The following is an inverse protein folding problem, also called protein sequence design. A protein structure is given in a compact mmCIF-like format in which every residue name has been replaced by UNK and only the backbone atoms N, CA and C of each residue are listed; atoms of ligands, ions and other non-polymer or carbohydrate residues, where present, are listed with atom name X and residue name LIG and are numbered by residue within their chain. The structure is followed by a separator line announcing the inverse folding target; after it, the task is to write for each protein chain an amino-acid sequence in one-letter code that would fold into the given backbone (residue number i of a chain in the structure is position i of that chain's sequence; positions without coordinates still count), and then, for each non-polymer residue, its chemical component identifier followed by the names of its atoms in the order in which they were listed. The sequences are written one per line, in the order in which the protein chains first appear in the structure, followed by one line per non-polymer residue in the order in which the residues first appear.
data_IF_558382424391
#
_entry.id   IF_558382424391
#
_cell.length_a   1.000
_cell.length_b   1.000
_cell.length_c   1.000
_cell.angle_alpha   90.00
_cell.angle_beta   90.00
_cell.angle_gamma   90.00
#
_symmetry.space_group_name_H-M   'P 1'
#
loop_
_entity.id
_entity.type
_entity.pdbx_description
1 polymer ?
#
# COMPACT_ATOMS: atom_id res chain seq x y z
N UNK A 1 -14.91 26.01 3.10
CA UNK A 1 -13.76 26.33 3.10
C UNK A 1 -13.52 27.61 3.40
N UNK A 2 -14.12 28.72 3.03
CA UNK A 2 -13.77 30.06 3.48
C UNK A 2 -13.79 30.10 4.23
N UNK A 3 -14.57 30.09 5.24
CA UNK A 3 -14.07 29.97 6.96
C UNK A 3 -13.25 29.76 7.64
N UNK A 4 -13.04 28.32 6.88
CA UNK A 4 -11.19 27.92 7.23
C UNK A 4 -10.34 28.62 6.93
N UNK A 5 -10.10 29.25 5.75
CA UNK A 5 -9.38 30.01 5.09
C UNK A 5 -8.84 31.53 5.75
N UNK A 6 -10.22 31.99 6.65
CA UNK A 6 -10.45 32.96 7.36
C UNK A 6 -9.34 32.97 8.45
N UNK A 7 -10.17 31.82 9.25
CA UNK A 7 -9.58 31.10 10.76
C UNK A 7 -8.15 31.17 10.49
N UNK A 8 -7.26 30.53 9.71
CA UNK A 8 -6.05 30.26 9.12
C UNK A 8 -5.25 31.87 8.83
N UNK A 9 -5.73 32.51 8.31
CA UNK A 9 -5.37 33.85 8.32
C UNK A 9 -5.15 34.93 9.27
N UNK A 10 -6.30 34.51 10.65
CA UNK A 10 -6.61 34.92 11.52
C UNK A 10 -5.19 34.07 12.74
N UNK A 11 -4.20 33.25 12.38
CA UNK A 11 -3.50 32.51 13.01
C UNK A 11 -2.20 32.81 12.28
N UNK A 12 -1.59 33.84 11.12
CA UNK A 12 -0.74 34.09 10.35
C UNK A 12 -0.62 32.33 9.46
N UNK A 13 -1.36 32.17 9.14
CA UNK A 13 -1.19 30.57 8.04
C UNK A 13 -2.20 30.96 6.65
N UNK A 14 -1.04 30.95 6.15
CA UNK A 14 -1.23 32.18 4.29
C UNK A 14 -1.84 30.58 2.96
N UNK A 15 -1.72 29.42 3.72
CA UNK A 15 -2.15 28.08 3.19
C UNK A 15 -2.76 26.99 4.33
N UNK A 16 -3.62 26.54 3.57
CA UNK A 16 -4.30 25.18 4.54
C UNK A 16 -4.32 24.20 3.24
N UNK A 17 -4.06 23.05 4.10
CA UNK A 17 -4.51 21.08 3.71
C UNK A 17 -5.47 21.12 4.42
N UNK A 18 -6.37 20.63 3.01
CA UNK A 18 -7.63 19.72 3.98
C UNK A 18 -7.86 18.49 3.36
N UNK A 19 -7.91 17.06 4.14
CA UNK A 19 -7.65 16.36 3.94
C UNK A 19 -9.68 15.41 4.27
N UNK A 20 -9.58 14.94 3.07
CA UNK A 20 -10.79 14.49 3.37
C UNK A 20 -10.99 12.93 2.51
N UNK A 21 -12.47 12.42 3.20
CA UNK A 21 -13.08 11.49 2.26
C UNK A 21 -13.67 11.72 0.93
N UNK A 22 -13.80 10.69 0.10
CA UNK A 22 -13.73 10.88 -1.44
C UNK A 22 -14.99 11.76 -1.75
N UNK A 23 -16.37 11.24 -0.86
CA UNK A 23 -17.39 12.52 -0.49
C UNK A 23 -17.26 13.58 -0.95
N UNK A 24 -16.59 14.15 0.19
CA UNK A 24 -16.37 15.62 0.29
C UNK A 24 -15.11 15.82 -0.42
N UNK A 25 -14.08 15.43 -0.38
CA UNK A 25 -13.20 15.58 -1.93
C UNK A 25 -13.39 16.10 -2.88
N UNK A 26 -14.12 15.12 -3.31
CA UNK A 26 -14.55 15.32 -4.90
C UNK A 26 -15.53 16.54 -5.14
N UNK A 27 -16.46 17.09 -4.14
CA UNK A 27 -17.20 18.09 -4.14
C UNK A 27 -16.30 19.58 -3.52
N UNK A 28 -15.19 19.41 -2.66
CA UNK A 28 -14.30 20.32 -2.57
C UNK A 28 -13.57 20.60 -3.90
N UNK A 29 -13.03 20.03 -4.60
CA UNK A 29 -12.22 19.71 -5.57
C UNK A 29 -13.33 20.72 -7.06
N UNK A 30 -14.54 20.12 -7.43
CA UNK A 30 -15.40 21.36 -7.88
C UNK A 30 -15.66 22.49 -7.81
N UNK A 31 -14.94 22.96 -5.96
CA UNK A 31 -15.56 24.28 -5.77
C UNK A 31 -14.30 24.74 -6.14
N UNK A 32 -13.00 24.30 -6.07
CA UNK A 32 -11.53 25.09 -6.24
C UNK A 32 -11.89 25.27 -7.56
N UNK A 33 -11.74 24.45 -8.81
CA UNK A 33 -11.88 24.42 -10.05
C UNK A 33 -12.65 25.72 -10.32
N UNK A 34 -13.61 26.49 -10.32
CA UNK A 34 -14.37 27.60 -10.21
C UNK A 34 -13.43 28.46 -9.87
N UNK A 35 -12.30 28.37 -9.43
CA UNK A 35 -11.31 29.51 -8.61
C UNK A 35 -11.44 30.76 -8.07
N UNK A 36 -12.68 30.17 -6.95
CA UNK A 36 -12.85 31.14 -6.37
C UNK A 36 -11.26 32.40 -5.78
N UNK A 37 -12.16 33.55 -5.57
CA UNK A 37 -10.74 34.55 -5.11
C UNK A 37 -10.17 34.25 -3.78
N UNK A 38 -11.12 33.79 -3.19
CA UNK A 38 -10.87 33.62 -1.50
C UNK A 38 -10.14 32.21 -1.13
N UNK A 39 -10.15 31.67 -1.88
CA UNK A 39 -9.53 30.12 -1.62
C UNK A 39 -8.35 29.97 -2.48
N UNK A 40 -8.53 30.59 -3.76
CA UNK A 40 -7.45 30.84 -4.74
C UNK A 40 -5.81 31.34 -4.17
N UNK A 41 -5.31 29.84 -4.53
CA UNK A 41 -3.35 29.41 -3.96
C UNK A 41 -3.32 29.38 -2.78
N UNK A 42 -4.95 29.16 -1.73
CA UNK A 42 -5.07 29.23 -0.39
C UNK A 42 -4.93 27.96 0.50
N UNK A 43 -5.42 26.96 -0.74
CA UNK A 43 -6.32 25.30 0.24
C UNK A 43 -5.01 24.70 -0.94
N UNK A 44 -4.95 23.40 -0.35
CA UNK A 44 -4.31 22.08 -0.90
C UNK A 44 -5.39 20.88 -0.45
N UNK A 45 -6.34 20.19 -1.66
CA UNK A 45 -6.95 19.44 -1.03
C UNK A 45 -6.06 18.13 -1.20
N UNK A 46 -6.37 16.99 -0.27
CA UNK A 46 -5.97 15.65 -0.22
C UNK A 46 -6.69 14.67 0.01
N UNK A 47 -6.82 13.41 -0.52
CA UNK A 47 -8.02 12.26 -0.29
C UNK A 47 -6.92 11.76 0.74
N UNK A 48 -7.72 11.47 1.53
CA UNK A 48 -7.62 10.78 2.57
C UNK A 48 -7.11 9.79 2.57
N UNK A 49 -6.29 8.83 2.89
CA UNK A 49 -5.24 7.67 3.16
C UNK A 49 -6.28 6.79 3.44
N UNK A 50 -6.77 6.98 5.10
CA UNK A 50 -7.46 5.97 5.73
C UNK A 50 -8.81 5.41 4.83
N UNK A 51 -9.46 6.41 4.03
CA UNK A 51 -10.46 6.07 3.26
C UNK A 51 -10.19 5.07 2.10
N UNK A 52 -9.30 6.25 1.55
CA UNK A 52 -8.79 5.25 0.44
C UNK A 52 -8.36 3.45 0.63
N UNK A 53 -7.48 3.51 1.46
CA UNK A 53 -7.06 1.84 2.38
C UNK A 53 -8.46 1.15 2.50
N UNK A 54 -9.19 1.69 3.36
CA UNK A 54 -10.50 1.22 3.32
C UNK A 54 -11.10 0.23 2.43
N UNK A 55 -11.11 1.73 1.10
CA UNK A 55 -11.88 1.33 -0.20
C UNK A 55 -11.29 0.16 -1.06
N UNK A 56 -9.29 0.08 -0.61
CA UNK A 56 -8.95 -0.69 -0.62
C UNK A 56 -9.15 -2.61 -0.41
N UNK A 57 -9.28 -2.38 0.49
CA UNK A 57 -9.31 -3.46 1.36
C UNK A 57 -11.25 -4.34 0.88
N UNK A 58 -11.77 -3.33 0.21
CA UNK A 58 -13.02 -3.57 0.12
C UNK A 58 -13.03 -3.61 -1.52
N UNK A 59 -11.71 -3.21 -2.22
CA UNK A 59 -11.97 -4.27 -3.59
C UNK A 59 -10.68 -5.36 -3.64
N UNK A 60 -10.05 -5.89 -2.01
CA UNK A 60 -9.65 -6.75 -2.17
C UNK A 60 -10.70 -8.18 -1.34
N UNK A 61 -11.38 -7.60 -1.02
CA UNK A 61 -12.78 -8.45 -0.59
C UNK A 61 -13.48 -8.77 -1.79
N UNK A 62 -13.75 -7.76 -2.88
CA UNK A 62 -14.76 -8.14 -3.80
C UNK A 62 -14.00 -9.00 -5.00
N UNK A 63 -12.35 -8.71 -5.52
CA UNK A 63 -11.53 -9.76 -6.18
C UNK A 63 -11.43 -11.25 -5.36
N UNK A 64 -11.14 -11.28 -4.36
CA UNK A 64 -10.63 -12.54 -3.56
C UNK A 64 -11.69 -13.51 -2.52
N UNK A 65 -12.83 -12.45 -2.05
CA UNK A 65 -13.93 -13.03 -1.03
C UNK A 65 -14.91 -14.15 -1.44
N UNK A 66 -15.45 -14.48 -2.90
CA UNK A 66 -15.72 -15.15 -3.05
C UNK A 66 -14.74 -16.36 -3.44
N UNK A 67 -13.32 -15.91 -4.17
CA UNK A 67 -12.47 -17.04 -4.98
C UNK A 67 -11.92 -17.75 -3.71
N UNK A 68 -12.55 -18.08 -2.79
CA UNK A 68 -12.17 -18.70 -1.32
C UNK A 68 -11.15 -18.44 -0.19
N UNK A 69 -10.93 -16.63 -0.26
CA UNK A 69 -10.49 -16.01 0.84
C UNK A 69 -11.53 -16.01 2.12
N UNK A 70 -12.73 -15.87 2.29
CA UNK A 70 -13.88 -15.96 2.75
C UNK A 70 -13.91 -16.95 3.49
N UNK A 71 -13.85 -18.24 2.66
CA UNK A 71 -13.59 -19.63 3.22
C UNK A 71 -12.49 -19.81 4.03
N UNK A 72 -11.49 -19.80 3.64
CA UNK A 72 -9.97 -19.90 4.23
C UNK A 72 -10.14 -19.02 5.63
N UNK A 73 -10.70 -17.67 5.93
CA UNK A 73 -10.47 -17.25 7.25
C UNK A 73 -12.05 -17.56 8.42
N UNK A 74 -12.90 -18.27 7.38
CA UNK A 74 -14.13 -18.26 8.43
C UNK A 74 -13.55 -20.16 8.51
N UNK A 75 -13.18 -21.29 7.91
CA UNK A 75 -13.09 -22.29 8.30
C UNK A 75 -12.24 -22.86 9.38
N UNK A 76 -10.97 -22.03 8.64
CA UNK A 76 -9.91 -21.77 9.67
C UNK A 76 -10.49 -21.17 11.53
N UNK A 77 -11.68 -21.05 11.39
CA UNK A 77 -12.08 -20.62 12.55
C UNK A 77 -11.26 -19.13 12.83
N UNK A 78 -10.75 -18.25 11.91
CA UNK A 78 -10.47 -16.80 12.16
C UNK A 78 -11.21 -15.73 12.73
N UNK A 79 -12.29 -15.93 12.34
CA UNK A 79 -13.68 -15.08 12.03
C UNK A 79 -15.04 -15.60 11.65
N UNK A 80 -15.72 -15.57 12.32
CA UNK A 80 -16.94 -15.93 12.01
C UNK A 80 -17.26 -14.86 10.51
N UNK A 81 -18.30 -15.42 9.50
CA UNK A 81 -19.06 -15.33 8.61
C UNK A 81 -19.41 -13.93 8.29
N UNK A 82 -20.21 -13.52 9.49
CA UNK A 82 -20.33 -11.79 9.24
C UNK A 82 -19.33 -11.12 9.34
N UNK A 83 -17.97 -11.15 10.34
CA UNK A 83 -17.53 -10.43 10.48
C UNK A 83 -16.11 -10.23 9.27
N UNK A 84 -16.25 -11.78 8.70
CA UNK A 84 -15.27 -11.77 7.20
C UNK A 84 -15.97 -10.71 6.28
N UNK A 85 -17.27 -10.74 6.03
CA UNK A 85 -17.97 -10.26 5.46
C UNK A 85 -17.98 -8.87 5.67
N UNK A 86 -17.70 -8.38 6.95
CA UNK A 86 -17.70 -6.38 6.95
C UNK A 86 -16.58 -6.40 6.54
N UNK A 87 -15.62 -6.84 7.25
CA UNK A 87 -14.01 -6.87 7.19
C UNK A 87 -13.70 -6.83 5.80
N UNK A 88 -14.31 -7.56 4.45
CA UNK A 88 -14.19 -7.58 3.45
C UNK A 88 -14.67 -6.47 2.28
N UNK A 89 -15.83 -5.81 3.08
CA UNK A 89 -16.40 -4.50 2.67
C UNK A 89 -15.73 -3.11 3.28
N UNK A 90 -14.32 -3.65 3.88
CA UNK A 90 -13.52 -2.12 4.60
C UNK A 90 -14.46 -1.48 5.85
N UNK A 91 -15.67 -2.00 6.18
CA UNK A 91 -16.39 -1.42 7.55
C UNK A 91 -15.28 -2.26 8.60
N UNK A 92 -14.68 -2.84 8.90
CA UNK A 92 -13.82 -3.43 9.98
C UNK A 92 -12.38 -3.22 9.99
N UNK A 93 -11.91 -1.73 9.61
CA UNK A 93 -10.65 -1.43 9.18
C UNK A 93 -9.59 -2.55 10.17
N UNK A 94 -9.51 -2.60 11.07
CA UNK A 94 -8.39 -3.28 12.17
C UNK A 94 -8.48 -4.76 11.87
N UNK A 95 -9.66 -5.53 11.79
CA UNK A 95 -9.67 -6.74 11.69
C UNK A 95 -9.54 -7.15 9.95
N UNK A 96 -10.05 -6.25 9.26
CA UNK A 96 -9.64 -6.05 7.89
C UNK A 96 -7.94 -6.44 7.75
N UNK A 97 -6.68 -5.52 8.10
CA UNK A 97 -5.62 -5.73 8.27
C UNK A 97 -5.10 -6.72 8.83
N UNK A 98 -5.85 -7.29 10.15
CA UNK A 98 -5.32 -8.44 10.49
C UNK A 98 -5.58 -9.57 10.04
N UNK A 99 -7.03 -10.08 9.43
CA UNK A 99 -7.07 -10.83 8.52
C UNK A 99 -6.04 -11.03 7.35
N UNK A 100 -6.28 -10.13 6.50
CA UNK A 100 -5.68 -10.23 5.47
C UNK A 100 -3.76 -10.87 5.39
N UNK A 101 -3.62 -10.08 6.57
CA UNK A 101 -2.43 -10.27 6.86
C UNK A 101 -2.02 -11.66 7.15
N UNK A 102 -2.83 -12.41 8.17
CA UNK A 102 -2.56 -13.75 8.36
C UNK A 102 -2.90 -14.93 7.17
N UNK A 103 -3.98 -13.99 6.30
CA UNK A 103 -4.54 -15.21 5.01
C UNK A 103 -2.93 -14.71 4.18
N UNK A 104 -2.32 -13.59 3.96
CA UNK A 104 -0.88 -13.78 3.11
C UNK A 104 0.33 -14.19 3.85
N UNK A 105 0.56 -14.24 5.45
CA UNK A 105 1.30 -15.26 6.01
C UNK A 105 1.09 -16.39 5.87
N UNK A 106 -0.30 -16.85 6.02
CA UNK A 106 -0.40 -18.60 5.38
C UNK A 106 0.20 -18.82 4.15
N UNK A 107 -0.37 -18.32 3.43
CA UNK A 107 -0.37 -18.14 1.83
C UNK A 107 1.06 -18.29 1.63
N UNK A 108 1.84 -16.88 2.18
CA UNK A 108 3.35 -16.87 1.74
C UNK A 108 4.28 -18.28 1.87
N UNK A 109 3.98 -18.96 2.90
CA UNK A 109 4.50 -20.16 3.71
C UNK A 109 3.90 -21.49 3.02
N UNK A 110 3.36 -21.35 2.33
CA UNK A 110 2.56 -22.18 1.63
C UNK A 110 3.94 -22.60 0.05
N UNK A 111 3.84 -20.66 -0.40
CA UNK A 111 4.54 -20.63 -1.69
C UNK A 111 5.99 -20.80 -1.35
N UNK A 112 6.93 -20.82 -0.24
CA UNK A 112 8.17 -20.76 0.15
C UNK A 112 8.07 -22.22 0.13
N UNK A 113 7.51 -23.13 0.71
CA UNK A 113 7.85 -24.33 0.91
C UNK A 113 7.85 -25.32 -0.78
N UNK A 114 6.72 -24.62 -1.85
CA UNK A 114 6.70 -25.06 -3.02
C UNK A 114 7.91 -24.67 -3.60
N UNK A 115 8.60 -23.13 -3.10
CA UNK A 115 9.47 -22.69 -3.98
C UNK A 115 11.09 -23.59 -3.19
N UNK A 116 11.01 -24.23 -2.42
CA UNK A 116 12.07 -24.76 -1.67
C UNK A 116 12.16 -26.02 -2.49
N UNK A 117 10.77 -26.61 -2.58
CA UNK A 117 10.75 -27.98 -3.58
C UNK A 117 11.20 -28.02 -4.77
N UNK A 118 10.81 -27.02 -5.60
CA UNK A 118 10.98 -26.58 -6.92
C UNK A 118 12.50 -26.25 -7.28
N UNK A 119 12.95 -25.56 -6.14
CA UNK A 119 14.41 -25.31 -6.19
C UNK A 119 15.51 -26.06 -6.28
N UNK A 120 14.93 -27.70 -5.33
CA UNK A 120 15.62 -28.75 -5.13
C UNK A 120 15.41 -29.37 -6.43
N UNK A 121 14.49 -29.30 -6.50
CA UNK A 121 14.12 -29.98 -8.14
C UNK A 121 15.31 -29.66 -9.55
N UNK A 122 15.11 -28.24 -9.56
CA UNK A 122 15.65 -27.61 -10.86
C UNK A 122 17.19 -27.00 -10.68
N UNK A 123 17.51 -26.77 -9.30
CA UNK A 123 19.41 -26.32 -9.36
C UNK A 123 19.98 -28.20 -8.30
N UNK A 124 19.12 -29.12 -7.96
CA UNK A 124 19.73 -30.33 -7.30
C UNK A 124 20.71 -29.48 -6.15
N UNK A 125 20.38 -28.43 -5.31
CA UNK A 125 20.99 -27.95 -4.13
C UNK A 125 19.89 -27.69 -3.03
N UNK A 126 19.86 -27.89 -2.14
CA UNK A 126 19.02 -27.60 -1.22
C UNK A 126 18.92 -25.79 -0.45
N UNK A 127 17.59 -25.22 -1.11
CA UNK A 127 17.67 -24.35 -0.64
C UNK A 127 17.78 -23.39 0.11
N UNK A 128 17.53 -23.55 1.66
CA UNK A 128 17.89 -23.02 2.43
C UNK A 128 19.31 -24.18 2.91
N UNK A 129 20.46 -23.46 2.47
CA UNK A 129 21.67 -23.83 2.17
C UNK A 129 22.71 -22.75 3.04
N UNK A 130 23.58 -23.15 3.66
CA UNK A 130 24.81 -22.16 4.78
C UNK A 130 24.27 -20.71 4.49
N UNK A 131 24.94 -20.24 3.15
CA UNK A 131 24.77 -18.94 2.62
C UNK A 131 23.43 -17.73 2.80
N UNK A 132 22.11 -18.95 2.73
CA UNK A 132 20.97 -18.20 2.98
C UNK A 132 20.86 -17.42 4.55
N UNK A 133 21.27 -18.99 4.94
CA UNK A 133 21.47 -18.86 6.91
C UNK A 133 22.16 -17.91 7.02
N UNK A 134 23.99 -17.67 6.60
CA UNK A 134 24.43 -16.20 7.04
C UNK A 134 23.67 -14.99 6.62
N UNK A 135 23.24 -15.16 5.42
CA UNK A 135 22.51 -13.87 4.60
C UNK A 135 21.18 -13.05 5.88
N UNK A 136 20.63 -14.15 6.22
CA UNK A 136 19.51 -13.94 7.37
C UNK A 136 20.25 -13.64 8.76
N UNK A 137 20.61 -14.29 9.20
CA UNK A 137 22.07 -13.59 10.33
C UNK A 137 22.33 -12.11 10.25
N UNK A 138 22.93 -11.96 8.99
CA UNK A 138 23.48 -10.67 9.09
C UNK A 138 22.59 -9.98 8.31
N UNK A 139 21.33 -9.97 8.26
CA UNK A 139 20.03 -8.88 7.82
C UNK A 139 19.68 -8.74 9.56
N UNK A 140 19.80 -9.84 10.33
CA UNK A 140 19.16 -9.41 11.58
C UNK A 140 20.35 -8.81 12.37
N UNK A 141 21.50 -8.73 12.42
CA UNK A 141 22.41 -8.36 13.43
C UNK A 141 22.63 -6.52 12.59
N UNK A 142 22.28 -6.29 11.47
CA UNK A 142 21.84 -4.98 11.10
C UNK A 142 20.71 -4.13 11.28
N UNK A 143 19.45 -5.09 11.22
CA UNK A 143 18.50 -4.96 11.93
C UNK A 143 18.45 -4.05 13.07
N UNK A 144 19.33 -4.93 13.88
CA UNK A 144 19.50 -4.76 15.32
C UNK A 144 20.58 -3.28 15.76
N UNK A 145 21.52 -3.47 14.56
CA UNK A 145 22.67 -1.88 14.70
C UNK A 145 22.30 -0.81 14.18
N UNK A 146 22.30 -0.19 15.00
CA UNK A 146 21.73 1.44 14.22
C UNK A 146 22.85 2.26 13.82
N UNK A 147 23.83 1.49 13.26
CA UNK A 147 24.75 2.02 12.31
C UNK A 147 25.23 1.05 10.90
N UNK A 148 24.42 1.40 9.73
CA UNK A 148 24.78 0.18 8.72
C UNK A 148 26.11 0.52 8.32
N UNK A 149 26.62 -0.52 8.11
CA UNK A 149 28.18 -1.06 7.28
C UNK A 149 27.77 -1.33 5.76
N UNK A 150 28.48 -0.89 5.32
CA UNK A 150 28.46 -0.26 3.42
C UNK A 150 28.88 -1.32 2.76
N UNK A 151 29.39 -1.86 3.02
CA UNK A 151 30.65 -3.49 2.33
C UNK A 151 29.29 -4.46 2.92
N UNK A 152 29.18 -4.96 3.84
CA UNK A 152 28.09 -5.79 4.25
C UNK A 152 26.58 -5.75 3.88
N UNK A 153 26.32 -4.01 3.61
CA UNK A 153 25.01 -4.11 3.09
C UNK A 153 25.05 -3.94 1.47
N UNK A 154 26.65 -3.77 0.79
CA UNK A 154 26.45 -4.39 -0.88
C UNK A 154 26.69 -5.89 -0.54
N UNK A 155 27.59 -6.32 -0.25
CA UNK A 155 27.28 -8.14 -0.43
C UNK A 155 25.79 -8.46 -0.18
N UNK A 156 25.25 -8.13 1.03
CA UNK A 156 23.73 -8.68 1.13
C UNK A 156 22.82 -7.97 -0.06
N UNK A 157 23.14 -6.81 -0.92
CA UNK A 157 22.22 -6.53 -2.16
C UNK A 157 22.48 -7.59 -2.87
N UNK A 158 23.44 -7.58 -3.56
CA UNK A 158 24.28 -8.76 -4.36
C UNK A 158 23.51 -9.99 -4.05
N UNK A 159 23.43 -10.79 -2.93
CA UNK A 159 22.88 -11.84 -2.57
C UNK A 159 21.44 -11.65 -3.24
N UNK A 160 20.86 -10.98 -2.68
CA UNK A 160 19.25 -10.21 -2.64
C UNK A 160 19.21 -10.64 -4.32
N UNK A 161 19.53 -10.04 -4.97
CA UNK A 161 19.59 -10.10 -6.56
C UNK A 161 19.50 -11.17 -7.23
N UNK A 162 20.52 -12.58 -6.59
CA UNK A 162 20.73 -13.81 -7.17
C UNK A 162 19.17 -14.59 -6.27
N UNK A 163 18.67 -14.22 -5.50
CA UNK A 163 17.37 -15.06 -5.34
C UNK A 163 16.57 -14.29 -5.88
N UNK A 164 16.36 -13.08 -6.01
CA UNK A 164 15.45 -12.46 -6.83
C UNK A 164 14.95 -12.74 -8.59
N UNK A 165 16.24 -13.14 -8.91
CA UNK A 165 16.30 -13.94 -10.18
C UNK A 165 15.31 -15.31 -10.15
N UNK A 166 15.97 -15.96 -8.91
CA UNK A 166 15.49 -17.61 -8.75
C UNK A 166 13.86 -17.37 -8.67
N UNK A 167 13.56 -16.68 -7.38
CA UNK A 167 12.23 -16.28 -7.32
C UNK A 167 11.36 -15.69 -8.69
N UNK A 168 11.55 -15.29 -9.44
CA UNK A 168 11.52 -14.57 -10.26
C UNK A 168 11.02 -15.77 -11.71
N UNK A 169 12.31 -16.68 -12.00
CA UNK A 169 11.87 -17.60 -12.47
C UNK A 169 10.63 -19.29 -12.06
N UNK A 170 10.89 -19.11 -10.45
CA UNK A 170 9.90 -20.07 -10.22
C UNK A 170 8.28 -19.19 -9.91
N UNK A 171 8.22 -18.38 -9.70
CA UNK A 171 7.03 -17.39 -10.15
C UNK A 171 6.14 -17.61 -11.37
N UNK A 172 7.07 -17.52 -12.45
CA UNK A 172 6.85 -17.70 -13.95
C UNK A 172 6.70 -18.97 -14.26
N UNK A 173 7.13 -20.12 -13.71
CA UNK A 173 6.73 -21.50 -13.67
C UNK A 173 5.70 -21.45 -13.23
N UNK A 174 5.58 -21.56 -11.69
CA UNK A 174 4.00 -21.63 -11.25
C UNK A 174 2.81 -20.66 -11.71
N UNK A 175 3.01 -19.67 -12.45
CA UNK A 175 1.75 -19.24 -12.84
C UNK A 175 1.67 -19.51 -14.94
N UNK A 176 2.64 -20.33 -15.21
CA UNK A 176 2.26 -21.01 -16.54
C UNK A 176 1.89 -22.26 -16.04
N UNK A 177 2.04 -23.01 -15.16
CA UNK A 177 1.52 -24.49 -14.54
C UNK A 177 0.22 -24.30 -13.99
N UNK A 178 -0.04 -23.76 -13.22
CA UNK A 178 -1.62 -23.64 -12.82
C UNK A 178 -2.07 -22.15 -12.54
N UNK A 179 -3.52 -22.04 -12.78
CA UNK A 179 -4.38 -21.03 -12.40
C UNK A 179 -4.27 -20.70 -10.98
N UNK A 180 -4.13 -21.45 -10.41
CA UNK A 180 -4.69 -21.43 -8.49
C UNK A 180 -3.20 -20.73 -8.10
N UNK A 181 -2.06 -21.26 -8.40
CA UNK A 181 -0.68 -20.60 -8.75
C UNK A 181 -0.97 -19.20 -8.58
N UNK A 182 -1.45 -18.68 -9.73
CA UNK A 182 -1.34 -17.96 -10.47
C UNK A 182 -2.33 -16.61 -9.81
N UNK A 183 -3.45 -17.04 -9.06
CA UNK A 183 -4.59 -16.67 -8.90
C UNK A 183 -4.23 -15.95 -7.04
N UNK A 184 -3.36 -16.76 -6.31
CA UNK A 184 -2.82 -16.81 -5.03
C UNK A 184 -1.48 -16.10 -4.78
N UNK A 185 -1.19 -16.28 -6.09
CA UNK A 185 0.49 -15.02 -6.27
C UNK A 185 0.05 -13.85 -6.38
N UNK A 186 -1.15 -13.70 -7.38
CA UNK A 186 -2.15 -12.01 -7.24
C UNK A 186 -2.09 -11.49 -6.07
N UNK A 187 -3.07 -12.63 -5.24
CA UNK A 187 -3.34 -12.33 -4.18
C UNK A 187 -1.93 -11.72 -3.00
N UNK A 188 -1.08 -12.28 -2.83
CA UNK A 188 -0.15 -12.09 -2.46
C UNK A 188 0.51 -10.46 -2.98
N UNK A 189 0.57 -10.40 -4.24
CA UNK A 189 0.64 -8.72 -4.83
C UNK A 189 -0.01 -7.63 -4.26
N UNK A 190 -1.45 -8.27 -4.26
CA UNK A 190 -2.63 -7.15 -3.61
C UNK A 190 -2.01 -6.75 -2.52
N UNK A 191 -2.08 -7.65 -1.69
CA UNK A 191 -1.26 -7.74 -0.31
C UNK A 191 -0.02 -6.77 -0.04
N UNK A 192 0.99 -6.44 -0.47
CA UNK A 192 1.74 -5.88 -0.73
C UNK A 192 1.41 -4.91 -0.89
N UNK A 193 0.82 -4.60 -1.89
CA UNK A 193 0.03 -2.74 -2.29
C UNK A 193 -0.59 -2.51 -0.97
N UNK A 194 -1.34 -3.22 -0.37
CA UNK A 194 -2.09 -2.57 0.66
C UNK A 194 -0.85 -2.91 1.81
N UNK A 195 0.04 -3.20 2.27
CA UNK A 195 0.94 -2.70 2.75
C UNK A 195 1.87 -1.39 2.34
N UNK A 196 2.14 -1.25 0.95
CA UNK A 196 2.74 -0.10 0.59
C UNK A 196 1.93 0.82 1.24
N UNK A 197 0.82 1.04 0.95
CA UNK A 197 -0.40 1.91 1.26
C UNK A 197 -0.07 2.61 2.64
N UNK A 198 0.05 1.05 3.84
CA UNK A 198 -0.38 1.60 5.34
C UNK A 198 1.23 1.81 5.78
N UNK A 199 2.29 1.39 5.09
CA UNK A 199 3.73 2.23 5.67
C UNK A 199 4.36 3.33 4.93
N UNK A 200 3.42 3.67 3.85
CA UNK A 200 3.84 5.43 3.59
C UNK A 200 3.22 6.56 4.29
N UNK A 201 1.90 5.89 4.51
CA UNK A 201 0.99 6.83 5.54
C UNK A 201 1.33 6.72 7.28
N UNK A 202 2.32 5.37 7.19
CA UNK A 202 2.83 5.44 8.68
C UNK A 202 4.15 5.95 9.04
N UNK A 203 4.73 5.94 7.85
CA UNK A 203 6.23 6.77 7.84
C UNK A 203 5.94 8.19 7.26
N UNK A 204 4.90 8.08 7.06
CA UNK A 204 4.66 10.26 6.14
C UNK A 204 5.75 10.15 5.22
N UNK A 205 5.96 9.15 4.12
CA UNK A 205 6.79 9.05 3.20
C UNK A 205 5.73 9.67 2.06
N UNK A 206 5.57 10.72 1.00
CA UNK A 206 4.93 11.34 -0.05
C UNK A 206 5.50 10.66 -0.90
N UNK A 207 6.34 10.60 -1.26
CA UNK A 207 6.39 9.94 -2.39
C UNK A 207 6.06 8.78 -3.18
N UNK A 208 6.19 7.71 -1.56
CA UNK A 208 5.65 6.40 -1.47
C UNK A 208 4.40 6.04 -1.58
N UNK A 209 3.71 7.11 -0.96
CA UNK A 209 2.13 6.97 -1.11
C UNK A 209 2.01 7.46 -2.40
N UNK A 210 2.26 8.29 -2.72
CA UNK A 210 1.81 8.74 -4.37
C UNK A 210 1.85 7.56 -5.56
N UNK A 211 3.21 6.86 -5.02
CA UNK A 211 3.60 5.39 -6.39
C UNK A 211 2.26 4.48 -5.70
N UNK A 212 2.17 4.01 -4.65
CA UNK A 212 1.30 3.25 -4.03
C UNK A 212 0.01 3.32 -4.44
N UNK A 213 -1.25 4.83 -4.14
CA UNK A 213 -1.56 5.17 -4.76
C UNK A 213 -2.17 5.53 -6.40
N UNK A 214 -1.35 5.48 -6.95
CA UNK A 214 -1.15 5.13 -8.33
C UNK A 214 -1.58 3.59 -8.70
N UNK A 215 -0.55 2.70 -7.98
CA UNK A 215 -0.73 0.95 -8.40
C UNK A 215 -1.94 0.59 -8.02
N UNK A 216 -2.65 1.24 -7.38
CA UNK A 216 -3.96 1.09 -6.22
C UNK A 216 -5.27 1.39 -7.87
N UNK A 217 -4.70 2.17 -8.98
CA UNK A 217 -5.81 1.81 -10.17
C UNK A 217 -6.30 1.09 -10.92
N UNK A 218 -5.68 0.26 -11.22
CA UNK A 218 -5.72 -0.97 -11.90
C UNK A 218 -6.86 -1.47 -10.61
N UNK A 219 -7.03 -2.00 -9.59
CA UNK A 219 -7.70 -2.88 -9.23
C UNK A 219 -8.74 -1.74 -8.93
N UNK A 220 -9.04 -0.55 -8.89
CA UNK A 220 -10.09 0.27 -8.43
C UNK A 220 -11.32 0.29 -9.89
N UNK A 221 -10.32 -0.40 -10.71
CA UNK A 221 -10.66 -0.27 -12.16
C UNK A 221 -11.43 -1.48 -12.26
N UNK A 222 -10.89 -2.83 -12.02
CA UNK A 222 -10.98 -3.93 -11.80
C UNK A 222 -12.40 -4.47 -11.03
N UNK A 223 -12.99 -3.96 -9.71
CA UNK A 223 -13.46 -3.74 -9.19
C UNK A 223 -14.75 -2.58 -9.55
N UNK A 224 -15.14 -2.52 -10.33
CA UNK A 224 -16.10 -1.64 -10.89
C UNK A 224 -16.07 -0.23 -10.11
N UNK A 225 -15.36 0.41 -9.12
CA UNK A 225 -14.97 1.47 -8.40
C UNK A 225 -14.71 2.74 -9.18
N UNK A 226 -16.04 2.87 -10.50
CA UNK A 226 -15.24 4.13 -11.37
C UNK A 226 -14.96 5.93 -10.52
N UNK A 227 -15.78 5.68 -9.35
CA UNK A 227 -15.98 6.83 -8.97
C UNK A 227 -14.70 7.29 -8.00
N UNK A 228 -14.09 6.38 -7.45
CA UNK A 228 -12.73 6.22 -6.74
C UNK A 228 -11.18 6.41 -7.90
N UNK A 229 -11.68 5.51 -8.77
CA UNK A 229 -11.18 5.74 -9.95
C UNK A 229 -10.60 6.94 -10.85
N UNK A 230 -11.73 7.64 -11.06
CA UNK A 230 -11.74 9.14 -11.47
C UNK A 230 -11.01 10.16 -10.35
N UNK A 231 -11.71 10.28 -9.14
CA UNK A 231 -11.39 10.94 -8.31
C UNK A 231 -9.96 10.75 -7.51
N UNK A 232 -9.32 9.76 -7.68
CA UNK A 232 -7.91 9.28 -7.30
C UNK A 232 -7.26 9.64 -8.58
N UNK A 233 -7.57 9.59 -9.57
CA UNK A 233 -6.68 9.87 -10.94
C UNK A 233 -6.43 11.22 -10.64
N UNK A 234 -7.70 12.09 -10.39
CA UNK A 234 -7.64 13.71 -10.22
C UNK A 234 -6.45 14.20 -9.43
N UNK A 235 -6.89 13.38 -8.14
CA UNK A 235 -5.84 13.75 -7.07
C UNK A 235 -4.12 13.44 -7.44
N UNK A 236 -3.69 11.88 -7.99
CA UNK A 236 -2.45 11.78 -8.21
C UNK A 236 -2.08 13.08 -8.93
N UNK A 237 -2.97 13.31 -10.31
CA UNK A 237 -2.26 14.52 -11.26
C UNK A 237 -2.33 16.19 -9.96
N UNK A 238 -3.31 16.49 -9.44
CA UNK A 238 -3.11 17.25 -8.53
C UNK A 238 -1.96 17.84 -7.94
N UNK A 239 -1.07 16.27 -7.12
CA UNK A 239 -0.46 16.45 -6.27
C UNK A 239 0.69 16.51 -6.87
N UNK A 240 0.84 15.75 -8.10
CA UNK A 240 2.19 15.61 -9.64
C UNK A 240 2.62 17.56 -9.66
N UNK A 241 0.75 18.48 -10.09
CA UNK A 241 1.00 19.24 -10.38
C UNK A 241 1.38 20.88 -9.57
N UNK A 242 1.10 20.01 -8.28
CA UNK A 242 1.52 20.74 -7.30
C UNK A 242 3.15 21.31 -7.15
N UNK A 243 3.92 20.67 -7.73
CA UNK A 243 5.16 20.85 -7.08
C UNK A 243 5.63 22.13 -8.31
N UNK A 244 4.80 22.60 -9.20
CA UNK A 244 5.01 23.57 -10.27
C UNK A 244 4.17 24.70 -10.36
N UNK A 245 3.02 24.68 -9.50
CA UNK A 245 1.71 25.27 -8.86
C UNK A 245 2.23 26.17 -7.08
N UNK A 246 3.11 25.21 -6.28
CA UNK A 246 2.51 25.79 -5.02
C UNK A 246 3.66 25.01 -4.42
N UNK A 247 5.11 25.23 -5.20
CA UNK A 247 6.30 24.57 -4.54
C UNK A 247 6.27 24.30 -3.07
N UNK A 248 6.36 25.41 -2.29
CA UNK A 248 6.48 25.30 -0.62
C UNK A 248 5.38 24.77 -0.19
N UNK A 249 4.63 24.01 -1.03
CA UNK A 249 3.47 23.43 -0.23
C UNK A 249 3.73 21.98 -0.73
N UNK A 250 4.28 21.30 -1.74
CA UNK A 250 5.00 20.57 -2.24
C UNK A 250 5.98 19.80 -1.28
N UNK A 251 6.87 20.53 -0.96
CA UNK A 251 8.08 20.42 -0.10
C UNK A 251 7.57 19.92 1.17
N UNK A 252 6.59 20.93 1.84
CA UNK A 252 5.86 20.36 3.03
C UNK A 252 5.09 19.27 3.41
N UNK A 253 4.47 19.02 2.13
CA UNK A 253 3.72 17.40 2.20
C UNK A 253 5.00 16.38 1.77
N UNK A 254 6.65 16.54 0.87
CA UNK A 254 7.07 15.49 0.71
C UNK A 254 8.04 15.57 2.48
N UNK A 255 8.09 16.58 3.14
CA UNK A 255 8.76 16.23 4.12
C UNK A 255 7.49 15.45 5.27
N UNK A 256 6.61 14.14 4.60
CA UNK A 256 5.93 14.09 5.57
C UNK A 256 4.51 14.54 6.76
N UNK A 257 4.16 16.03 6.09
CA UNK A 257 3.36 16.41 6.89
C UNK A 257 1.81 16.61 5.97
N UNK A 258 1.78 15.35 5.44
CA UNK A 258 0.41 15.18 4.85
C UNK A 258 0.03 14.15 5.74
N UNK A 259 0.39 13.59 6.70
CA UNK A 259 -0.18 12.89 7.45
C UNK A 259 -0.23 13.64 8.76
N UNK A 260 -0.78 13.11 9.64
CA UNK A 260 -0.76 13.44 11.17
C UNK A 260 -0.27 12.41 11.94
N UNK A 261 0.56 12.86 12.50
CA UNK A 261 1.83 12.29 13.38
C UNK A 261 0.90 12.43 14.94
N UNK A 262 0.77 11.54 15.65
CA UNK A 262 0.37 11.90 17.30
C UNK A 262 1.69 12.54 17.68
N UNK A 263 1.86 13.72 18.50
CA UNK A 263 3.14 14.05 19.32
C UNK A 263 2.99 13.44 20.60
N UNK A 264 4.10 12.37 20.54
CA UNK A 264 4.60 11.69 22.00
C UNK A 264 4.61 12.87 22.87
#
# INVERSE_FOLDING_TARGET
MVRIVQLASRLNQNHIVITADLAIYSKAREILWNNPPELAGRVTLQLGGIYLTMAFIANIGYIFGDGGLTSILVKADIFAENSCRLMLKGKQYSRAIRGLTLAADAISRLLYDILANWYEENKRETFINDDVKHLMNSIISMMRKSKIDENNFKNIITKIEDYDQITTEFINSGCTSTVTFKYWYFFLETIDLLWRMLHAETDGDFYFHLAAVHDVLPYLSAAGRNLYLKWVSVYLSDMEELKHQIPYMYDFLASGNFVVKKTN
#
